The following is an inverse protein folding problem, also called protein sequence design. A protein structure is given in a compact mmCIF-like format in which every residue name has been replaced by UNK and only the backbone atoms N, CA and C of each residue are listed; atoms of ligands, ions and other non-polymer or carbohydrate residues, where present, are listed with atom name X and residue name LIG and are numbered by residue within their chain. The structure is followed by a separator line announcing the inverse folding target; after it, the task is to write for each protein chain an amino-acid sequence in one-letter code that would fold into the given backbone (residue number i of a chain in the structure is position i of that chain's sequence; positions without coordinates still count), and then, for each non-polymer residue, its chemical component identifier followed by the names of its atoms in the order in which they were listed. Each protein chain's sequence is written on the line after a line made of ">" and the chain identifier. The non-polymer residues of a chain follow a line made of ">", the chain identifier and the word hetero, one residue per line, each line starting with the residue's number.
data_IF_025433858479
#
_entry.id   IF_025433858479
#
_cell.length_a   1.000
_cell.length_b   1.000
_cell.length_c   1.000
_cell.angle_alpha   90.00
_cell.angle_beta   90.00
_cell.angle_gamma   90.00
#
_symmetry.space_group_name_H-M   'P 1'
#
loop_
_entity.id
_entity.type
_entity.pdbx_description
1 polymer ?
#
# COMPACT_ATOMS: atom_id res chain seq x y z
N UNK A 1 -7.24 -7.51 -3.67
CA UNK A 1 -6.64 -6.75 -3.74
C UNK A 1 -7.01 -5.30 -3.53
N UNK A 2 -6.08 -4.71 -2.99
CA UNK A 2 -6.40 -3.16 -2.88
C UNK A 2 -5.17 -2.32 -3.42
N UNK A 3 -5.41 -1.30 -3.91
CA UNK A 3 -4.41 -0.62 -4.86
C UNK A 3 -3.76 1.10 -3.87
N UNK A 4 -2.62 1.34 -3.79
CA UNK A 4 -2.02 2.39 -3.58
C UNK A 4 -2.00 3.87 -4.03
N UNK A 5 -2.75 3.62 -4.58
CA UNK A 5 -2.53 5.03 -5.81
C UNK A 5 -3.32 6.60 -5.22
N UNK A 6 -4.19 6.74 -4.01
CA UNK A 6 -4.19 7.52 -2.68
C UNK A 6 -3.30 8.03 -2.28
N UNK A 7 -1.77 7.20 -1.68
CA UNK A 7 -1.40 7.47 -1.17
C UNK A 7 -0.04 7.78 -2.24
N UNK A 8 0.53 6.97 -3.33
CA UNK A 8 1.58 7.33 -4.20
C UNK A 8 0.95 6.60 -5.45
N UNK A 9 1.48 7.58 -6.69
CA UNK A 9 0.84 7.22 -7.36
C UNK A 9 2.66 6.92 -8.59
N UNK A 10 2.94 6.14 -8.56
CA UNK A 10 4.34 6.07 -9.75
C UNK A 10 4.53 6.55 -10.68
N UNK A 11 3.97 6.84 -11.36
CA UNK A 11 4.35 7.63 -13.11
C UNK A 11 4.58 8.70 -12.44
N UNK A 12 3.41 9.48 -11.48
CA UNK A 12 3.72 10.82 -10.88
C UNK A 12 4.75 11.39 -10.47
N UNK A 13 4.71 10.16 -9.02
CA UNK A 13 6.19 10.47 -8.41
C UNK A 13 7.66 10.69 -8.92
N UNK A 14 7.68 9.08 -9.52
CA UNK A 14 8.66 9.66 -10.44
C UNK A 14 9.43 10.26 -11.13
N UNK A 15 8.37 11.04 -11.97
CA UNK A 15 8.49 12.20 -12.30
C UNK A 15 8.50 13.48 -12.16
N UNK A 16 7.55 13.63 -10.95
CA UNK A 16 7.22 14.92 -10.70
C UNK A 16 8.97 14.97 -9.56
N UNK A 17 9.16 14.07 -8.78
CA UNK A 17 9.69 14.69 -7.70
C UNK A 17 11.19 13.66 -7.82
N UNK A 18 11.70 13.52 -9.05
CA UNK A 18 13.00 12.56 -9.30
C UNK A 18 13.38 11.57 -8.53
N UNK A 19 12.14 10.62 -8.23
CA UNK A 19 12.61 9.18 -7.41
C UNK A 19 12.44 8.45 -8.03
N UNK A 20 13.39 7.54 -8.15
CA UNK A 20 14.10 6.50 -9.07
C UNK A 20 12.92 5.77 -9.28
N UNK A 21 12.84 5.30 -10.41
CA UNK A 21 11.64 4.07 -10.84
C UNK A 21 11.28 3.35 -9.86
N UNK A 22 12.28 2.53 -9.02
CA UNK A 22 12.43 1.37 -8.70
C UNK A 22 11.80 1.22 -7.16
N UNK A 23 12.43 2.71 -6.84
CA UNK A 23 11.77 3.48 -5.43
C UNK A 23 11.02 3.95 -5.26
N UNK A 24 9.87 4.21 -6.52
CA UNK A 24 8.87 4.54 -6.44
C UNK A 24 8.07 3.15 -6.72
N UNK A 25 8.42 2.09 -7.19
CA UNK A 25 7.54 1.05 -7.64
C UNK A 25 7.20 0.35 -5.77
N UNK A 26 8.53 0.33 -4.59
CA UNK A 26 8.14 0.10 -3.78
C UNK A 26 7.70 0.78 -2.65
N UNK A 27 7.65 2.21 -3.04
CA UNK A 27 6.80 3.16 -2.24
C UNK A 27 5.13 3.02 -2.61
N UNK A 28 4.75 2.70 -3.97
CA UNK A 28 3.65 1.85 -4.71
C UNK A 28 3.02 0.81 -3.56
N UNK A 29 4.20 -0.43 -3.47
CA UNK A 29 3.49 -1.45 -3.09
C UNK A 29 3.90 -1.07 -1.50
N UNK A 30 4.00 -0.35 -0.73
CA UNK A 30 4.41 0.18 0.82
C UNK A 30 2.74 1.07 0.81
N UNK A 31 2.37 1.27 0.03
CA UNK A 31 0.95 2.39 -0.24
C UNK A 31 -0.03 1.02 -0.11
N UNK A 32 0.12 0.05 -0.73
CA UNK A 32 -1.36 -1.00 -0.98
C UNK A 32 -1.07 -1.66 0.90
N UNK A 33 0.21 -1.68 1.22
CA UNK A 33 -0.01 -2.41 2.54
C UNK A 33 -0.65 -1.13 3.56
N UNK A 34 -0.19 -0.25 3.76
CA UNK A 34 -1.11 1.07 4.46
C UNK A 34 -2.62 0.49 4.13
N UNK A 35 -2.92 0.72 3.26
CA UNK A 35 -4.44 0.62 2.72
C UNK A 35 -5.08 -0.79 3.42
N UNK A 36 -4.42 -1.92 3.11
CA UNK A 36 -4.68 -3.19 3.38
C UNK A 36 -4.77 -2.98 5.10
N UNK A 37 -3.56 -2.72 6.03
CA UNK A 37 -3.98 -2.50 7.27
C UNK A 37 -5.14 -1.49 7.65
N UNK A 38 -5.37 -0.26 7.26
CA UNK A 38 -6.64 0.45 7.33
C UNK A 38 -7.62 -0.10 7.13
N UNK A 39 -8.19 -1.13 5.77
CA UNK A 39 -8.82 -2.19 5.57
C UNK A 39 -9.89 -3.02 6.57
N UNK A 40 -8.44 -3.17 6.94
CA UNK A 40 -8.66 -4.85 7.91
C UNK A 40 -9.22 -3.94 9.13
N UNK A 41 -8.30 -3.22 10.10
CA UNK A 41 -9.16 -1.98 11.23
C UNK A 41 -10.46 -2.20 11.67
N UNK A 42 -11.04 -1.74 9.82
CA UNK A 42 -12.37 -1.33 9.77
C UNK A 42 -12.96 -2.84 9.71
N UNK A 43 -12.83 -3.07 9.06
CA UNK A 43 -14.04 -4.72 8.85
C UNK A 43 -13.60 -5.37 10.48
N UNK A 44 -12.43 -5.53 11.35
CA UNK A 44 -12.65 -6.15 12.45
C UNK A 44 -13.25 -5.17 13.71
N UNK A 45 -13.48 -4.05 13.47
CA UNK A 45 -14.54 -3.40 14.16
C UNK A 45 -15.77 -3.53 13.65
N UNK A 46 -15.92 -3.99 12.50
CA UNK A 46 -17.36 -4.74 12.11
C UNK A 46 -17.50 -6.12 12.36
N UNK A 47 -16.83 -6.51 13.05
CA UNK A 47 -16.78 -8.14 13.78
C UNK A 47 -16.05 -9.10 12.84
N UNK A 48 -15.71 -8.98 11.98
CA UNK A 48 -14.78 -9.89 11.24
C UNK A 48 -14.15 -9.75 11.17
N UNK A 49 -13.60 -11.52 11.36
CA UNK A 49 -12.23 -11.98 11.29
C UNK A 49 -11.24 -11.82 10.25
N UNK A 50 -10.57 -11.48 9.98
CA UNK A 50 -9.58 -10.90 8.75
C UNK A 50 -8.17 -10.88 8.76
N UNK A 51 -7.42 -10.60 8.00
CA UNK A 51 -5.75 -10.83 7.73
C UNK A 51 -5.64 -10.13 6.51
N UNK A 52 -4.21 -9.28 6.54
CA UNK A 52 -3.68 -8.70 5.57
C UNK A 52 -2.76 -9.99 5.26
N UNK A 53 -2.79 -9.83 3.69
CA UNK A 53 -1.39 -10.93 3.37
C UNK A 53 -0.49 -10.02 2.36
N UNK A 54 0.87 -10.35 2.59
CA UNK A 54 1.63 -9.37 1.55
C UNK A 54 2.57 -9.81 0.93
N UNK A 55 3.08 -9.41 -0.11
CA UNK A 55 4.10 -9.92 -0.84
C UNK A 55 5.46 -9.80 -0.58
N UNK A 56 5.57 -8.13 0.36
CA UNK A 56 6.90 -8.33 0.88
C UNK A 56 6.60 -9.03 2.24
N UNK A 57 7.62 -9.59 3.24
CA UNK A 57 7.17 -9.85 4.23
C UNK A 57 7.50 -8.72 5.70
N UNK A 58 6.74 -9.22 6.52
CA UNK A 58 6.64 -7.98 7.47
C UNK A 58 7.16 -8.83 8.73
N UNK A 59 8.01 -8.96 9.46
CA UNK A 59 7.96 -10.10 10.44
C UNK A 59 7.37 -8.75 11.81
#
# INVERSE_FOLDING_TARGET
>A
VVGGGNIFRGLAGAQANGTDRTTGDNMGMLATVINGLALMDRLEKHGLDVRVMTAIPMD
#
